data_IF_472441595162
#
_entry.id   IF_472441595162
#
_cell.length_a   1.000
_cell.length_b   1.000
_cell.length_c   1.000
_cell.angle_alpha   90.00
_cell.angle_beta   90.00
_cell.angle_gamma   90.00
#
_symmetry.space_group_name_H-M   'P 1'
#
loop_
_entity.id
_entity.type
_entity.pdbx_description
1 polymer ?
#
# COMPACT_ATOMS: atom_id res chain seq x y z
N UNK A 1 -14.32 -7.55 1.44
CA UNK A 1 -13.23 -9.04 0.84
C UNK A 1 -12.14 -8.20 0.33
N UNK A 2 -10.72 -8.26 0.58
CA UNK A 2 -9.40 -8.28 0.17
C UNK A 2 -9.47 -8.64 -1.27
N UNK A 3 -9.52 -8.06 -2.39
CA UNK A 3 -9.01 -8.79 -4.21
C UNK A 3 -7.04 -8.94 -3.76
N UNK A 4 -6.99 -10.49 -4.38
CA UNK A 4 -6.07 -10.72 -4.70
C UNK A 4 -5.65 -10.32 -5.89
N UNK A 5 -4.46 -10.30 -6.14
CA UNK A 5 -3.85 -9.72 -7.64
C UNK A 5 -2.98 -10.43 -7.80
N UNK A 6 -2.64 -11.43 -7.69
CA UNK A 6 -1.07 -12.01 -7.83
C UNK A 6 -0.36 -12.85 -6.41
N UNK A 7 -0.22 -13.73 -6.99
CA UNK A 7 0.49 -14.50 -6.13
C UNK A 7 2.12 -14.97 -6.40
N UNK A 8 3.13 -14.71 -5.20
CA UNK A 8 4.79 -15.65 -5.70
C UNK A 8 4.89 -16.71 -4.57
N UNK A 9 6.11 -17.50 -5.06
CA UNK A 9 6.19 -18.33 -3.88
C UNK A 9 6.56 -17.23 -2.58
N UNK A 10 6.70 -15.69 -2.62
CA UNK A 10 6.89 -15.61 -1.13
C UNK A 10 6.68 -14.25 -0.84
N UNK A 11 5.48 -13.97 -1.75
CA UNK A 11 4.36 -12.47 -1.66
C UNK A 11 3.04 -12.60 -2.49
N UNK A 12 2.19 -11.93 -2.00
CA UNK A 12 0.86 -12.10 -2.40
C UNK A 12 0.72 -10.08 -2.48
N UNK A 13 0.15 -10.03 -3.72
CA UNK A 13 -0.38 -8.98 -4.34
C UNK A 13 -1.82 -8.79 -4.11
N UNK A 14 -2.24 -7.67 -3.05
CA UNK A 14 -4.15 -7.57 -2.95
C UNK A 14 -4.08 -5.91 -2.67
N UNK A 15 -5.22 -5.66 -3.38
CA UNK A 15 -5.72 -4.30 -3.02
C UNK A 15 -5.26 -3.73 -1.43
N UNK A 16 -5.32 -2.65 -1.27
CA UNK A 16 -4.88 -1.95 -0.29
C UNK A 16 -6.77 -2.27 0.64
N UNK A 17 -6.17 -2.65 2.21
CA UNK A 17 -6.85 -2.01 2.97
C UNK A 17 -6.93 -1.13 3.85
N UNK A 18 -8.38 -0.13 4.48
CA UNK A 18 -7.94 0.75 5.63
C UNK A 18 -6.94 -0.18 6.73
N UNK A 19 -6.59 -1.51 6.79
CA UNK A 19 -6.28 -2.30 7.95
C UNK A 19 -4.44 -1.52 7.59
N UNK A 20 -4.57 -1.57 6.35
CA UNK A 20 -2.87 -1.07 6.14
C UNK A 20 -2.09 0.07 6.54
N UNK A 21 -3.46 1.12 7.21
CA UNK A 21 -3.37 2.69 6.99
C UNK A 21 -1.64 3.03 8.32
N UNK A 22 -1.58 2.15 8.98
CA UNK A 22 -0.44 2.11 10.19
C UNK A 22 0.81 1.75 9.41
N UNK A 23 0.95 0.45 9.43
CA UNK A 23 2.38 0.00 8.44
C UNK A 23 2.35 0.90 7.16
N UNK A 24 1.49 1.61 6.46
CA UNK A 24 1.67 1.96 5.41
C UNK A 24 2.24 3.33 5.99
N UNK A 25 1.85 4.29 7.01
CA UNK A 25 2.37 5.27 7.31
C UNK A 25 3.59 5.21 7.99
N UNK A 26 3.85 4.20 8.45
CA UNK A 26 5.63 3.77 9.43
C UNK A 26 6.71 3.53 7.95
N UNK A 27 5.89 3.22 6.91
CA UNK A 27 6.73 2.85 6.17
C UNK A 27 7.21 4.51 5.43
N UNK A 28 6.35 4.86 5.04
CA UNK A 28 6.61 6.63 4.33
C UNK A 28 7.27 7.50 5.73
N UNK A 29 7.30 6.55 7.07
CA UNK A 29 7.96 7.92 7.95
C UNK A 29 9.79 7.88 8.10
N UNK A 30 9.69 6.48 7.21
CA UNK A 30 11.06 6.20 7.04
C UNK A 30 12.15 6.90 6.29
N UNK A 31 12.89 7.55 6.55
CA UNK A 31 13.48 9.11 5.56
C UNK A 31 14.21 8.50 4.37
N UNK A 32 14.83 6.68 4.32
CA UNK A 32 15.62 5.82 3.46
C UNK A 32 14.40 5.76 2.46
N UNK A 33 13.22 5.29 2.94
CA UNK A 33 12.01 4.98 1.82
C UNK A 33 11.55 6.10 1.06
N UNK A 34 11.28 7.35 1.77
CA UNK A 34 10.47 8.98 1.02
C UNK A 34 11.86 9.47 0.24
N UNK A 35 13.56 9.28 0.15
CA UNK A 35 14.33 9.99 0.07
C UNK A 35 14.25 10.73 -1.67
N UNK A 36 13.77 9.49 -2.26
CA UNK A 36 13.67 9.77 -3.80
C UNK A 36 12.49 9.61 -4.21
N UNK A 37 11.46 9.71 -3.27
CA UNK A 37 9.48 9.34 -3.93
C UNK A 37 9.06 10.71 -4.33
N UNK A 38 9.69 12.10 -4.09
CA UNK A 38 9.15 13.20 -4.32
C UNK A 38 7.83 13.64 -3.04
N UNK A 39 7.87 12.88 -2.20
CA UNK A 39 6.89 12.56 -1.56
C UNK A 39 6.88 12.83 0.24
N UNK A 40 6.46 13.78 0.72
CA UNK A 40 6.35 13.99 2.34
C UNK A 40 5.47 12.85 2.52
N UNK A 41 6.37 12.37 4.39
CA UNK A 41 5.49 11.34 4.88
C UNK A 41 4.29 11.94 5.16
N UNK A 42 3.61 11.27 5.76
CA UNK A 42 1.99 11.54 6.37
C UNK A 42 2.22 12.61 7.60
N UNK A 43 1.30 13.22 7.87
CA UNK A 43 1.51 13.78 9.26
C UNK A 43 1.33 12.92 10.34
N UNK A 44 0.14 12.20 10.18
CA UNK A 44 -0.70 10.86 11.20
C UNK A 44 -1.18 10.03 10.37
N UNK A 45 -1.04 8.65 10.84
CA UNK A 45 -2.22 7.70 10.49
C UNK A 45 -3.84 7.54 10.31
N UNK A 46 -4.42 8.80 10.65
CA UNK A 46 -6.00 8.90 10.19
C UNK A 46 -5.05 9.46 8.66
N UNK A 47 -4.67 10.32 7.99
CA UNK A 47 -4.21 10.78 6.62
C UNK A 47 -3.85 9.52 6.14
N UNK A 48 -2.85 8.84 6.67
CA UNK A 48 -2.69 7.50 5.54
C UNK A 48 -4.24 6.26 5.81
N UNK A 49 -5.19 6.40 6.80
CA UNK A 49 -6.39 5.76 6.79
C UNK A 49 -7.17 6.93 5.60
N UNK A 50 -7.33 7.71 5.21
CA UNK A 50 -8.03 8.63 4.50
C UNK A 50 -7.88 8.70 3.09
N UNK A 51 -6.25 8.38 3.17
CA UNK A 51 -5.56 8.24 1.81
C UNK A 51 -6.13 6.29 1.01
N UNK A 52 -6.35 5.62 2.15
CA UNK A 52 -6.93 3.95 2.05
C UNK A 52 -8.12 4.17 1.27
N UNK A 53 -8.92 5.03 2.08
CA UNK A 53 -10.26 4.79 2.14
C UNK A 53 -10.41 5.73 0.90
N UNK A 54 -9.77 6.59 0.06
CA UNK A 54 -9.88 7.50 -0.97
C UNK A 54 -9.37 6.55 -2.34
N UNK A 55 -8.77 5.53 -1.98
CA UNK A 55 -7.84 4.85 -2.96
C UNK A 55 -8.57 4.68 -4.34
N UNK A 56 -9.07 5.87 -5.14
CA UNK A 56 -9.99 5.37 -6.39
C UNK A 56 -9.75 4.51 -7.52
N UNK A 57 -8.60 4.35 -7.79
CA UNK A 57 -7.81 3.91 -8.93
C UNK A 57 -8.44 2.66 -9.20
N UNK A 58 -8.74 1.78 -8.19
CA UNK A 58 -9.11 0.50 -8.48
C UNK A 58 -10.88 0.31 -9.09
N UNK A 59 -11.78 1.33 -8.90
CA UNK A 59 -12.72 1.59 -9.21
C UNK A 59 -13.01 2.60 -10.50
N UNK A 60 -11.95 3.14 -11.23
CA UNK A 60 -11.66 3.82 -11.82
C UNK A 60 -11.09 2.96 -13.03
N UNK A 61 -9.88 2.64 -12.92
CA UNK A 61 -9.41 1.86 -13.75
C UNK A 61 -8.82 0.39 -13.69
N UNK A 62 -9.84 -0.30 -13.10
CA UNK A 62 -9.67 -1.76 -12.79
C UNK A 62 -8.66 -2.17 -12.18
N UNK A 63 -7.81 -1.49 -12.00
CA UNK A 63 -5.92 -1.52 -11.32
C UNK A 63 -5.47 -0.38 -10.48
N UNK A 64 -4.34 -0.71 -9.83
CA UNK A 64 -3.99 0.45 -9.07
C UNK A 64 -2.49 0.04 -8.23
N UNK A 65 -2.14 1.02 -7.57
CA UNK A 65 -0.75 0.17 -6.90
C UNK A 65 -1.44 -0.57 -5.65
N UNK A 66 -0.95 -1.45 -5.38
CA UNK A 66 -0.95 -2.99 -4.48
C UNK A 66 -0.18 -3.18 -3.28
N UNK A 67 -0.98 -3.70 -2.12
CA UNK A 67 -0.22 -3.54 -1.05
C UNK A 67 0.68 -5.49 -1.51
N UNK A 68 2.24 -4.72 -0.77
CA UNK A 68 3.03 -6.29 -1.28
C UNK A 68 3.14 -6.77 0.28
N UNK A 69 2.56 -8.32 0.32
CA UNK A 69 2.71 -8.44 1.29
C UNK A 69 3.51 -9.84 1.77
N UNK A 70 4.29 -9.99 2.75
CA UNK A 70 5.26 -11.47 3.02
C UNK A 70 4.29 -13.12 3.19
N UNK A 71 4.43 -14.16 2.16
CA UNK A 71 2.97 -14.79 2.26
C UNK A 71 3.38 -15.70 3.50
N UNK A 72 4.67 -15.66 4.60
CA UNK A 72 4.94 -16.75 5.67
C UNK A 72 4.67 -15.77 6.80
N UNK A 73 5.13 -14.41 6.73
CA UNK A 73 4.71 -13.75 7.86
C UNK A 73 3.55 -12.72 8.11
N UNK A 74 2.35 -12.83 6.44
CA UNK A 74 1.44 -11.50 6.91
C UNK A 74 1.60 -10.08 6.78
N UNK A 75 3.50 -10.14 6.88
CA UNK A 75 3.59 -8.70 7.29
C UNK A 75 3.69 -7.92 5.57
N UNK A 76 3.26 -6.51 6.00
CA UNK A 76 3.01 -5.42 4.64
C UNK A 76 4.56 -5.09 4.71
N UNK A 77 5.24 -5.58 3.32
CA UNK A 77 6.64 -4.41 3.47
C UNK A 77 6.60 -3.60 2.25
N UNK A 78 5.52 -3.03 1.83
CA UNK A 78 5.36 -1.43 1.13
C UNK A 78 4.31 -2.36 -0.18
N UNK A 79 4.54 -1.59 -0.92
CA UNK A 79 3.39 -1.76 -2.52
C UNK A 79 4.00 -1.51 -3.58
N UNK A 80 3.34 -2.02 -4.56
CA UNK A 80 4.04 -1.42 -5.94
C UNK A 80 2.63 -1.49 -6.90
N UNK A 81 2.38 -1.35 -8.92
CA UNK A 81 1.84 -1.35 -9.15
C UNK A 81 2.00 -0.28 -10.17
N UNK A 82 0.43 -0.50 -10.87
CA UNK A 82 0.53 0.36 -12.12
C UNK A 82 -0.87 1.71 -11.74
N UNK A 83 -0.31 2.67 -11.91
CA UNK A 83 -1.01 3.93 -11.67
C UNK A 83 -0.76 5.07 -13.12
N UNK A 84 -2.04 5.38 -13.94
CA UNK A 84 -2.44 6.54 -14.92
C UNK A 84 -2.22 7.56 -14.27
#
# INVERSE_FOLDING_TARGET
MMKTILETNRLLLREFNISDAESFYELNLNPNVIKYTGNSAFIDINKAKSFLENYSDYQKNGFGRWAVINKSTEEFLGWCGVKI
#
